data_IF_855907180242
#
_entry.id   IF_855907180242
#
_cell.length_a   1.000
_cell.length_b   1.000
_cell.length_c   1.000
_cell.angle_alpha   90.00
_cell.angle_beta   90.00
_cell.angle_gamma   90.00
#
_symmetry.space_group_name_H-M   'P 1'
#
loop_
_entity.id
_entity.type
_entity.pdbx_description
1 polymer ?
#
# COMPACT_ATOMS: atom_id res chain seq x y z
N UNK A 1 -40.47 -3.10 1.88
CA UNK A 1 -39.69 -2.87 0.75
C UNK A 1 -38.52 -2.17 1.15
N UNK A 2 -37.69 -3.47 0.74
CA UNK A 2 -35.69 -2.65 0.39
C UNK A 2 -35.58 -3.47 -0.50
N UNK A 3 -35.26 -2.20 -1.02
CA UNK A 3 -34.47 -2.35 -2.92
C UNK A 3 -33.51 -3.28 -3.31
N UNK A 4 -33.24 -4.06 -3.46
CA UNK A 4 -32.19 -4.95 -4.27
C UNK A 4 -31.64 -4.23 -5.01
N UNK A 5 -30.32 -4.57 -4.65
CA UNK A 5 -28.92 -4.41 -5.95
C UNK A 5 -28.03 -3.24 -5.74
N UNK A 6 -27.53 -2.87 -4.49
CA UNK A 6 -26.32 -1.46 -5.09
C UNK A 6 -25.49 -1.96 -4.60
N UNK A 7 -24.66 -3.22 -5.93
CA UNK A 7 -22.95 -3.95 -5.65
C UNK A 7 -22.34 -2.50 -5.93
N UNK A 8 -21.41 -2.32 -4.30
CA UNK A 8 -20.54 -1.62 -4.01
C UNK A 8 -19.45 -1.71 -4.94
N UNK A 9 -19.62 -1.18 -5.88
CA UNK A 9 -18.46 -0.40 -6.91
C UNK A 9 -17.51 0.55 -6.25
N UNK A 10 -16.38 -0.38 -5.66
CA UNK A 10 -15.21 -0.03 -5.40
C UNK A 10 -14.66 1.01 -6.77
N UNK A 11 -14.46 2.23 -6.72
CA UNK A 11 -14.03 2.82 -7.70
C UNK A 11 -12.82 2.23 -8.43
N UNK A 12 -13.86 1.80 -9.24
CA UNK A 12 -12.57 1.29 -10.49
C UNK A 12 -12.11 1.90 -11.46
N UNK A 13 -12.27 3.61 -11.66
CA UNK A 13 -11.46 4.37 -11.84
C UNK A 13 -10.29 4.68 -11.25
N UNK A 14 -10.10 4.32 -10.53
CA UNK A 14 -8.78 4.95 -9.51
C UNK A 14 -9.30 6.46 -9.08
N UNK A 15 -8.00 7.03 -8.41
CA UNK A 15 -8.74 8.35 -8.14
C UNK A 15 -8.90 9.00 -9.62
N UNK A 16 -9.74 9.93 -9.64
CA UNK A 16 -10.20 10.92 -10.88
C UNK A 16 -8.85 11.34 -11.24
N UNK A 17 -8.76 11.56 -12.82
CA UNK A 17 -7.46 12.44 -13.13
C UNK A 17 -8.14 13.45 -13.24
N UNK A 18 -7.15 14.86 -12.22
CA UNK A 18 -7.56 16.16 -11.78
C UNK A 18 -8.41 16.48 -10.18
N UNK A 19 -8.18 15.10 -9.45
CA UNK A 19 -9.10 15.29 -8.63
C UNK A 19 -7.72 16.08 -7.27
N UNK A 20 -7.61 16.93 -7.53
CA UNK A 20 -7.19 18.00 -6.10
C UNK A 20 -5.78 17.52 -6.11
N UNK A 21 -4.81 18.13 -5.40
CA UNK A 21 -3.36 17.97 -5.01
C UNK A 21 -3.28 16.33 -4.58
N UNK A 22 -2.11 15.42 -5.30
CA UNK A 22 -1.66 14.36 -4.55
C UNK A 22 -0.41 14.45 -3.87
N UNK A 23 -0.83 14.21 -2.94
CA UNK A 23 0.70 13.73 -1.54
C UNK A 23 1.67 12.92 -2.24
N UNK A 24 1.77 12.12 -3.44
CA UNK A 24 2.88 11.40 -3.97
C UNK A 24 3.58 12.22 -5.01
N UNK A 25 2.72 13.02 -6.07
CA UNK A 25 3.26 14.08 -6.47
C UNK A 25 3.78 15.14 -5.68
N UNK A 26 3.40 15.93 -4.67
CA UNK A 26 4.07 16.68 -3.73
C UNK A 26 5.03 15.85 -3.02
N UNK A 27 5.15 14.99 -2.22
CA UNK A 27 6.01 13.95 -1.86
C UNK A 27 7.75 13.70 -3.44
N UNK A 28 7.73 13.54 -4.48
CA UNK A 28 8.27 13.32 -5.74
C UNK A 28 9.18 14.99 -5.66
N UNK A 29 8.19 15.63 -5.97
CA UNK A 29 8.61 17.23 -5.81
C UNK A 29 9.79 17.49 -4.85
N UNK A 30 9.23 17.57 -3.77
CA UNK A 30 9.79 17.97 -2.71
C UNK A 30 11.59 17.05 -2.03
N UNK A 31 11.44 15.40 -2.66
CA UNK A 31 12.35 14.95 -2.69
C UNK A 31 13.47 14.84 -3.96
N UNK A 32 13.27 15.56 -4.62
CA UNK A 32 13.94 16.34 -5.17
C UNK A 32 14.67 18.11 -5.08
N UNK A 33 14.36 18.50 -4.16
CA UNK A 33 15.19 19.61 -4.03
C UNK A 33 16.05 19.32 -2.78
N UNK A 34 16.58 20.47 -2.37
CA UNK A 34 18.10 20.85 -1.56
C UNK A 34 17.65 21.23 -0.31
N UNK A 35 17.64 20.29 1.20
CA UNK A 35 17.47 21.61 2.04
C UNK A 35 19.01 22.49 2.12
N UNK A 36 18.34 23.45 3.00
CA UNK A 36 19.60 24.15 3.19
C UNK A 36 19.95 24.29 4.17
N UNK A 37 21.63 24.40 3.90
CA UNK A 37 22.65 24.21 4.72
C UNK A 37 23.01 22.66 4.73
N UNK A 38 23.25 21.43 4.03
CA UNK A 38 23.69 20.42 3.58
C UNK A 38 24.11 20.62 2.63
N UNK A 39 25.39 19.60 2.43
CA UNK A 39 26.80 19.58 0.92
C UNK A 39 25.80 19.24 -0.14
N UNK A 40 25.04 20.29 -0.38
CA UNK A 40 24.78 20.00 -2.19
C UNK A 40 23.54 18.42 -2.51
N UNK A 41 23.51 17.60 -1.51
CA UNK A 41 22.55 16.72 -1.71
C UNK A 41 20.86 17.43 -1.44
N UNK A 42 20.02 16.58 -2.55
CA UNK A 42 18.31 16.50 -2.11
C UNK A 42 18.28 15.43 -1.24
N UNK A 43 16.62 15.79 -0.59
CA UNK A 43 16.27 15.44 0.32
C UNK A 43 16.30 13.71 -0.40
N UNK A 44 15.75 13.18 -2.11
CA UNK A 44 15.98 12.05 -1.95
C UNK A 44 17.38 11.32 -1.64
N UNK A 45 18.85 11.82 -2.29
CA UNK A 45 19.78 11.21 -1.52
C UNK A 45 20.15 11.24 -0.35
N UNK A 46 19.58 12.34 0.72
CA UNK A 46 19.73 12.20 1.97
C UNK A 46 18.49 10.51 2.58
N UNK A 47 17.51 10.58 2.30
CA UNK A 47 16.68 9.68 2.44
C UNK A 47 17.04 8.28 1.78
N UNK A 48 18.03 7.82 0.56
CA UNK A 48 18.74 6.51 0.25
C UNK A 48 19.76 6.38 1.42
N UNK A 49 21.11 7.84 2.13
CA UNK A 49 22.23 7.71 2.75
C UNK A 49 21.41 6.67 4.21
N UNK A 50 20.11 6.99 4.36
CA UNK A 50 19.76 6.64 5.80
C UNK A 50 18.75 5.27 5.64
N UNK A 51 18.03 5.08 4.52
CA UNK A 51 18.06 3.76 4.32
C UNK A 51 19.33 2.99 4.03
N UNK A 52 20.93 3.39 3.40
CA UNK A 52 21.29 1.94 3.24
C UNK A 52 22.10 2.05 4.66
N UNK A 53 22.44 2.77 5.72
CA UNK A 53 22.91 3.40 6.69
C UNK A 53 22.01 2.02 7.83
N UNK A 54 21.13 2.27 7.45
CA UNK A 54 20.07 1.05 8.61
C UNK A 54 20.12 -0.13 7.88
N UNK A 55 20.46 -0.26 6.52
CA UNK A 55 20.58 -1.62 6.12
C UNK A 55 21.42 -2.28 6.12
N UNK A 56 22.72 -1.63 6.30
CA UNK A 56 24.17 -2.19 5.40
C UNK A 56 24.64 -2.05 7.03
N UNK A 57 24.74 -0.94 7.75
CA UNK A 57 25.75 -0.41 9.10
C UNK A 57 24.66 -1.38 10.13
N UNK A 58 23.71 -0.85 10.43
CA UNK A 58 22.84 -1.67 11.44
C UNK A 58 22.26 -3.16 11.43
N UNK A 59 22.33 -3.44 9.99
CA UNK A 59 22.13 -5.02 9.79
C UNK A 59 20.43 -5.18 10.08
N UNK A 60 19.63 -4.15 9.80
CA UNK A 60 18.64 -4.48 9.81
C UNK A 60 17.95 -5.12 8.78
N UNK A 61 17.61 -6.57 9.38
CA UNK A 61 17.48 -7.79 7.97
C UNK A 61 15.97 -7.60 7.43
N UNK A 62 15.15 -6.41 9.02
CA UNK A 62 13.65 -6.58 7.49
C UNK A 62 14.32 -5.51 6.79
N UNK A 63 14.81 -4.59 6.63
CA UNK A 63 15.05 -3.54 5.93
C UNK A 63 15.48 -3.86 5.40
N UNK A 64 16.76 -5.08 4.80
CA UNK A 64 17.32 -5.32 3.74
C UNK A 64 16.41 -6.51 3.04
N UNK A 65 15.48 -7.15 3.94
CA UNK A 65 14.52 -8.12 3.25
C UNK A 65 13.35 -7.44 2.02
N UNK A 66 13.20 -6.28 2.48
CA UNK A 66 12.08 -4.96 1.87
C UNK A 66 12.88 -4.69 0.87
N UNK A 67 13.79 -4.54 0.86
CA UNK A 67 14.69 -3.75 -0.30
C UNK A 67 15.09 -5.03 -1.60
N UNK A 68 15.36 -5.86 -1.27
CA UNK A 68 15.22 -7.36 -1.59
C UNK A 68 13.55 -7.31 -2.85
N UNK A 69 12.33 -7.73 -2.26
CA UNK A 69 11.66 -7.36 -2.57
C UNK A 69 11.03 -6.47 -3.43
N UNK A 70 11.89 -5.12 -3.25
CA UNK A 70 11.07 -3.67 -4.30
C UNK A 70 12.10 -4.24 -5.67
N UNK A 71 13.72 -4.93 -5.26
CA UNK A 71 14.68 -4.52 -6.55
C UNK A 71 14.53 -6.23 -7.50
N UNK A 72 14.01 -7.08 -6.71
CA UNK A 72 13.86 -8.52 -7.37
C UNK A 72 12.51 -8.35 -7.55
N UNK A 73 11.42 -7.75 -6.95
CA UNK A 73 10.25 -7.82 -6.54
C UNK A 73 9.43 -8.64 -5.88
N UNK A 74 8.45 -8.55 -5.19
CA UNK A 74 7.44 -9.43 -4.78
C UNK A 74 7.24 -10.59 -5.51
N UNK A 75 7.40 -12.05 -5.12
CA UNK A 75 6.55 -13.29 -5.38
C UNK A 75 5.59 -12.63 -6.21
N UNK A 76 4.41 -12.82 -6.60
CA UNK A 76 3.18 -12.88 -7.09
C UNK A 76 2.30 -13.80 -6.75
N UNK A 77 1.86 -13.42 -5.37
CA UNK A 77 0.95 -13.95 -4.14
C UNK A 77 -0.84 -14.12 -5.59
N UNK A 78 -0.35 -15.18 -6.34
CA UNK A 78 -1.97 -15.82 -6.79
C UNK A 78 -2.88 -15.73 -5.17
N UNK A 79 -3.99 -15.77 -4.96
CA UNK A 79 -4.89 -16.45 -4.43
C UNK A 79 -5.92 -16.84 -5.61
N UNK A 80 -5.71 -18.42 -5.63
CA UNK A 80 -6.52 -18.91 -5.91
C UNK A 80 -8.01 -19.17 -5.13
N UNK A 81 -8.39 -18.78 -5.09
CA UNK A 81 -9.65 -18.92 -4.20
C UNK A 81 -10.46 -20.12 -4.69
N UNK A 82 -10.18 -21.20 -4.48
CA UNK A 82 -10.98 -22.18 -4.21
C UNK A 82 -12.59 -21.75 -4.17
N UNK A 83 -13.23 -21.99 -4.82
CA UNK A 83 -15.06 -21.63 -4.28
C UNK A 83 -16.47 -21.84 -3.47
N UNK A 84 -14.85 -22.48 -2.41
CA UNK A 84 -15.79 -23.25 -0.84
C UNK A 84 -15.45 -22.07 0.15
N UNK A 85 -13.86 -21.74 -0.11
CA UNK A 85 -13.88 -20.85 1.18
C UNK A 85 -14.39 -19.30 1.24
N UNK A 86 -14.82 -18.77 0.11
CA UNK A 86 -15.65 -17.49 0.01
C UNK A 86 -16.82 -17.50 1.03
N UNK A 87 -17.64 -19.26 0.98
CA UNK A 87 -18.48 -19.24 2.27
C UNK A 87 -18.14 -19.01 3.76
N UNK A 88 -17.22 -18.81 3.94
CA UNK A 88 -16.72 -18.98 5.42
C UNK A 88 -16.80 -17.33 5.75
N UNK A 89 -15.87 -16.75 5.17
CA UNK A 89 -15.52 -15.13 5.05
C UNK A 89 -17.19 -14.53 5.05
N UNK A 90 -18.27 -14.77 4.14
CA UNK A 90 -19.31 -14.33 4.27
C UNK A 90 -19.98 -14.14 5.88
N UNK A 91 -20.04 -15.41 6.39
CA UNK A 91 -20.86 -15.59 7.77
C UNK A 91 -20.10 -14.87 8.59
N UNK A 92 -18.85 -14.86 8.64
CA UNK A 92 -18.16 -14.33 9.66
C UNK A 92 -18.15 -12.86 9.61
N UNK A 93 -18.30 -12.07 8.97
CA UNK A 93 -18.92 -10.24 7.89
C UNK A 93 -20.06 -10.17 8.30
N UNK A 94 -21.16 -11.23 7.95
CA UNK A 94 -22.39 -10.93 8.42
C UNK A 94 -23.15 -12.29 8.95
N UNK A 95 -23.09 -12.40 10.98
CA UNK A 95 -23.51 -13.35 11.56
C UNK A 95 -24.90 -13.17 11.22
N UNK A 96 -25.50 -14.27 10.93
CA UNK A 96 -27.11 -14.77 11.21
C UNK A 96 -27.55 -14.49 12.11
N UNK A 97 -28.15 -13.43 12.06
CA UNK A 97 -29.19 -12.90 13.40
C UNK A 97 -30.18 -14.29 13.40
N UNK A 98 -30.15 -14.73 14.70
CA UNK A 98 -30.73 -15.27 15.29
C UNK A 98 -32.26 -14.67 15.06
N UNK A 99 -33.47 -15.13 14.19
CA UNK A 99 -34.74 -15.57 13.88
C UNK A 99 -35.25 -16.17 15.30
N UNK A 100 -35.28 -15.03 16.38
CA UNK A 100 -36.47 -15.42 17.83
C UNK A 100 -37.52 -16.32 17.22
N UNK A 101 -38.02 -17.29 17.67
CA UNK A 101 -39.18 -18.02 17.76
C UNK A 101 -40.31 -18.27 19.71
#
# INVERSE_FOLDING_TARGET
>A
MFKKGKEWKGNAKGRPKGSGMNITSEIKAKLLSKPNGKDGKTYLQLLIDVIIEKAVIERDTKTIEQMWKYIDGLPKQSIELDGEEVAQLGVILFPKKKEDV
#
